data_IF_762834259908
#
_entry.id   IF_762834259908
#
_cell.length_a   1.000
_cell.length_b   1.000
_cell.length_c   1.000
_cell.angle_alpha   90.00
_cell.angle_beta   90.00
_cell.angle_gamma   90.00
#
_symmetry.space_group_name_H-M   'P 1'
#
loop_
_entity.id
_entity.type
_entity.pdbx_description
1 polymer ?
#
# COMPACT_ATOMS: atom_id res chain seq x y z
N UNK A 1 -19.21 -11.52 -24.52
CA UNK A 1 -19.04 -12.41 -23.26
C UNK A 1 -19.11 -12.47 -22.10
N UNK A 2 -19.89 -12.77 -21.09
CA UNK A 2 -20.38 -12.80 -20.08
C UNK A 2 -18.58 -12.61 -19.49
N UNK A 3 -18.42 -11.86 -18.28
CA UNK A 3 -16.79 -12.13 -17.76
C UNK A 3 -17.04 -13.04 -16.99
N UNK A 4 -15.80 -13.77 -16.88
CA UNK A 4 -15.32 -15.25 -16.03
C UNK A 4 -14.93 -14.86 -14.40
N UNK A 5 -15.53 -15.57 -13.64
CA UNK A 5 -15.17 -15.09 -12.42
C UNK A 5 -13.58 -15.69 -12.39
N UNK A 6 -13.02 -14.78 -12.03
CA UNK A 6 -11.40 -14.91 -11.40
C UNK A 6 -10.84 -15.19 -9.92
N UNK A 7 -10.31 -16.21 -9.55
CA UNK A 7 -9.94 -16.47 -8.64
C UNK A 7 -8.48 -16.44 -8.11
N UNK A 8 -7.91 -15.86 -7.16
CA UNK A 8 -6.53 -15.84 -6.50
C UNK A 8 -6.78 -16.42 -5.55
N UNK A 9 -5.91 -17.74 -4.86
CA UNK A 9 -5.73 -18.45 -3.82
C UNK A 9 -4.88 -17.31 -3.07
N UNK A 10 -5.27 -17.22 -1.54
CA UNK A 10 -4.42 -16.51 -1.03
C UNK A 10 -2.60 -17.38 -0.60
N UNK A 11 -2.22 -18.65 -1.13
CA UNK A 11 -1.21 -19.94 -1.12
C UNK A 11 -0.69 -19.15 -2.55
N UNK A 12 -1.33 -18.29 -3.17
CA UNK A 12 -0.91 -17.52 -4.51
C UNK A 12 -0.02 -16.35 -4.85
N UNK A 13 -0.54 -15.74 -3.25
CA UNK A 13 -0.14 -14.75 -3.14
C UNK A 13 1.17 -14.48 -2.74
N UNK A 14 2.49 -13.58 -2.89
CA UNK A 14 4.09 -13.40 -2.83
C UNK A 14 4.29 -12.24 -2.71
N UNK A 15 4.94 -11.87 -2.26
CA UNK A 15 5.73 -10.41 -2.73
C UNK A 15 6.02 -10.35 -4.11
N UNK A 16 6.14 -9.16 -4.85
CA UNK A 16 6.73 -8.64 -6.22
C UNK A 16 8.14 -8.79 -6.16
N UNK A 17 8.50 -9.51 -7.03
CA UNK A 17 9.98 -8.54 -7.58
C UNK A 17 10.17 -7.45 -7.95
N UNK A 18 10.60 -6.44 -7.13
CA UNK A 18 10.96 -5.16 -7.53
C UNK A 18 10.89 -4.16 -5.99
N UNK A 19 11.34 -2.96 -6.04
CA UNK A 19 11.72 -1.70 -5.41
C UNK A 19 10.20 -2.34 -4.00
N UNK A 20 10.62 -2.43 -2.77
CA UNK A 20 9.55 -2.14 -1.56
C UNK A 20 10.59 -1.46 -0.85
N UNK A 21 9.30 -0.38 0.31
CA UNK A 21 9.75 0.09 1.39
C UNK A 21 10.37 -1.16 2.54
N UNK A 22 11.47 -0.36 2.86
CA UNK A 22 11.49 -1.30 4.13
C UNK A 22 10.79 -1.75 5.11
N UNK A 23 11.10 -2.83 5.50
CA UNK A 23 10.28 -3.34 6.58
C UNK A 23 8.56 -3.75 6.02
N UNK A 24 8.18 -3.69 4.69
CA UNK A 24 6.86 -3.20 4.07
C UNK A 24 6.93 -4.91 3.01
N UNK A 25 5.69 -5.45 3.32
CA UNK A 25 5.91 -6.61 2.93
C UNK A 25 4.18 -6.15 1.79
N UNK A 26 4.32 -5.36 0.68
CA UNK A 26 3.43 -5.75 -0.44
C UNK A 26 3.02 -6.93 -1.23
N UNK A 27 1.85 -7.69 -0.98
CA UNK A 27 0.79 -8.67 -1.71
C UNK A 27 0.02 -8.77 -2.50
N UNK A 28 0.32 -8.50 -3.66
CA UNK A 28 -0.66 -8.36 -4.94
C UNK A 28 -1.42 -9.45 -5.02
N UNK A 29 -2.96 -8.99 -4.82
CA UNK A 29 -3.69 -10.31 -5.29
C UNK A 29 -4.83 -10.33 -6.50
N UNK A 30 -5.36 -9.07 -6.86
CA UNK A 30 -6.07 -8.96 -7.92
C UNK A 30 -5.67 -7.49 -8.52
N UNK A 31 -4.68 -7.89 -9.17
CA UNK A 31 -4.00 -7.36 -10.66
C UNK A 31 -4.31 -7.94 -12.10
N UNK A 32 -4.57 -6.46 -12.34
CA UNK A 32 -4.56 -6.74 -14.02
C UNK A 32 -5.85 -7.72 -14.30
N UNK A 33 -6.64 -7.86 -13.45
CA UNK A 33 -7.87 -9.19 -13.44
C UNK A 33 -9.09 -8.61 -13.92
N UNK A 34 -9.14 -7.49 -14.05
CA UNK A 34 -10.14 -7.05 -14.91
C UNK A 34 -9.80 -5.43 -15.25
N UNK A 35 -10.43 -4.97 -16.18
CA UNK A 35 -10.74 -3.49 -17.01
C UNK A 35 -11.82 -3.03 -16.90
N UNK A 36 -12.68 -3.90 -15.27
CA UNK A 36 -13.92 -3.00 -15.24
C UNK A 36 -13.83 -2.40 -13.83
N UNK A 37 -12.80 -2.98 -13.04
CA UNK A 37 -12.52 -2.27 -11.78
C UNK A 37 -11.77 -1.25 -12.52
N UNK A 38 -12.23 0.18 -12.08
CA UNK A 38 -11.87 1.61 -11.96
C UNK A 38 -10.16 1.22 -11.84
N UNK A 39 -9.52 1.33 -12.94
CA UNK A 39 -8.04 1.00 -13.30
C UNK A 39 -6.95 1.93 -12.67
N UNK A 40 -7.45 2.55 -11.59
CA UNK A 40 -6.95 3.92 -10.73
C UNK A 40 -7.10 3.85 -9.04
N UNK A 41 -8.17 3.07 -9.19
CA UNK A 41 -8.11 2.67 -7.03
C UNK A 41 -7.25 1.70 -6.71
N UNK A 42 -6.79 1.73 -5.80
CA UNK A 42 -6.36 1.12 -4.78
C UNK A 42 -6.63 0.43 -3.39
N UNK A 43 -7.12 -0.55 -3.32
CA UNK A 43 -7.31 -1.05 -2.52
C UNK A 43 -6.51 -2.09 -1.32
N UNK A 44 -6.15 -1.59 -0.18
CA UNK A 44 -5.10 -1.95 0.82
C UNK A 44 -5.83 -2.99 1.71
N UNK A 45 -5.69 -4.24 2.19
CA UNK A 45 -5.64 -4.78 3.07
C UNK A 45 -4.84 -5.23 4.37
N UNK A 46 -5.21 -4.71 5.38
CA UNK A 46 -3.99 -4.74 6.68
C UNK A 46 -4.42 -6.53 7.16
N UNK A 47 -2.95 -7.59 6.69
CA UNK A 47 -3.02 -8.90 7.05
C UNK A 47 -2.22 -9.04 8.12
N UNK A 48 -1.46 -8.35 8.18
CA UNK A 48 -0.84 -8.14 9.76
C UNK A 48 -0.05 -6.94 10.26
N UNK A 49 0.69 -6.31 11.30
CA UNK A 49 1.09 -5.84 12.13
C UNK A 49 0.17 -4.18 11.87
N UNK A 50 0.79 -3.23 12.35
CA UNK A 50 0.07 -1.76 12.15
C UNK A 50 0.99 -0.99 11.61
N UNK A 51 0.46 0.17 10.71
CA UNK A 51 0.99 0.75 10.04
C UNK A 51 0.10 2.22 9.31
N UNK A 52 0.46 3.10 8.85
CA UNK A 52 -0.50 4.04 8.10
C UNK A 52 -0.55 4.34 6.58
N UNK A 53 -1.43 5.17 6.13
CA UNK A 53 -1.80 5.66 4.95
C UNK A 53 -1.18 6.78 5.21
N UNK A 54 0.12 7.49 4.61
CA UNK A 54 -0.01 8.70 4.07
C UNK A 54 -0.79 9.28 3.19
N UNK A 55 -1.58 10.42 3.19
CA UNK A 55 -2.30 11.19 2.03
C UNK A 55 -2.34 12.73 1.82
N UNK A 56 -2.82 13.32 0.83
CA UNK A 56 -2.96 14.76 0.85
C UNK A 56 -1.97 15.63 0.29
N UNK A 57 -2.18 17.12 0.31
CA UNK A 57 -0.74 17.41 0.25
C UNK A 57 -0.27 17.52 1.19
N UNK A 58 1.71 17.37 0.41
CA UNK A 58 2.52 17.03 1.25
C UNK A 58 2.33 15.92 2.76
N UNK A 59 2.05 15.01 2.27
CA UNK A 59 1.33 13.64 3.11
C UNK A 59 0.90 14.98 4.43
N UNK A 60 0.03 15.70 4.33
CA UNK A 60 -0.78 16.03 5.90
C UNK A 60 -1.87 15.40 6.03
N UNK A 61 -2.35 14.34 5.70
CA UNK A 61 -2.95 13.37 5.92
C UNK A 61 -2.83 11.92 6.64
N UNK A 62 -3.18 11.44 7.91
CA UNK A 62 -2.42 9.95 8.12
C UNK A 62 -3.56 9.17 8.65
N UNK A 63 -3.67 8.16 8.25
CA UNK A 63 -4.57 7.00 8.55
C UNK A 63 -4.00 5.88 8.86
N UNK A 64 -4.08 5.46 10.27
CA UNK A 64 -3.59 4.42 11.02
C UNK A 64 -4.48 3.09 10.91
N UNK A 65 -3.74 1.85 10.41
CA UNK A 65 -4.58 0.76 10.02
C UNK A 65 -4.01 -0.42 10.58
N UNK A 66 -5.14 -1.17 11.43
CA UNK A 66 -4.62 -2.50 11.97
C UNK A 66 -5.07 -3.59 11.47
N UNK A 67 -4.56 -4.90 11.78
CA UNK A 67 -4.65 -5.92 11.06
C UNK A 67 -6.04 -6.76 10.98
N UNK A 68 -7.21 -6.43 9.64
CA UNK A 68 -8.52 -6.47 9.18
C UNK A 68 -9.25 -5.31 8.28
N UNK A 69 -8.60 -4.48 8.78
CA UNK A 69 -8.78 -3.18 8.29
C UNK A 69 -8.79 -2.77 6.88
N UNK A 70 -9.62 -1.96 6.22
CA UNK A 70 -9.38 -1.58 4.99
C UNK A 70 -9.09 -0.26 4.33
N UNK A 71 -8.45 -0.05 3.18
CA UNK A 71 -8.17 1.41 3.19
C UNK A 71 -8.38 1.33 1.82
N UNK A 72 -9.02 2.37 0.97
CA UNK A 72 -9.49 2.36 -0.19
C UNK A 72 -8.88 4.11 -0.33
N UNK A 73 -8.10 3.54 -1.65
CA UNK A 73 -6.80 5.02 -2.00
C UNK A 73 -7.52 5.55 -3.77
N UNK A 74 -8.28 6.08 -3.64
CA UNK A 74 -9.07 6.87 -5.31
C UNK A 74 -7.67 7.47 -5.50
N UNK A 75 -7.96 7.23 -7.44
CA UNK A 75 -7.35 7.55 -8.67
C UNK A 75 -6.53 8.78 -8.11
N UNK A 76 -5.31 8.20 -8.23
CA UNK A 76 -4.41 9.66 -8.30
C UNK A 76 -4.53 10.43 -7.20
N UNK A 77 -4.65 9.98 -6.30
CA UNK A 77 -4.28 10.08 -4.66
C UNK A 77 -3.09 9.87 -4.35
N UNK A 78 -2.24 11.56 -4.48
CA UNK A 78 -0.92 11.04 -3.74
C UNK A 78 -0.63 10.30 -2.53
N UNK A 79 0.15 9.27 -2.27
CA UNK A 79 0.09 8.37 -1.39
C UNK A 79 1.12 7.82 -0.92
N UNK A 80 1.56 7.65 0.56
CA UNK A 80 2.81 6.63 0.65
C UNK A 80 2.03 5.33 1.75
N UNK A 81 2.26 4.57 1.87
CA UNK A 81 1.80 3.37 2.84
C UNK A 81 3.57 3.77 3.87
N UNK A 82 3.14 3.86 5.21
CA UNK A 82 4.46 3.96 6.20
C UNK A 82 4.18 2.37 7.55
N UNK A 83 5.27 2.31 7.86
CA UNK A 83 5.78 1.34 8.49
C UNK A 83 6.56 2.18 9.58
N UNK A 84 6.12 2.49 10.59
CA UNK A 84 7.05 3.29 11.59
C UNK A 84 7.69 2.32 13.21
N UNK A 85 7.33 0.86 12.58
CA UNK A 85 7.46 -0.18 13.82
C UNK A 85 8.34 -1.17 13.00
N UNK A 86 9.55 -1.90 13.93
CA UNK A 86 10.05 -2.80 13.81
C UNK A 86 10.05 -3.89 13.33
N UNK A 87 8.78 -4.41 13.15
CA UNK A 87 7.66 -5.69 12.19
C UNK A 87 7.70 -5.34 11.09
N UNK A 88 7.31 -6.83 10.93
CA UNK A 88 6.86 -6.83 9.32
C UNK A 88 5.63 -6.61 9.15
N UNK A 89 5.15 -5.36 8.37
CA UNK A 89 3.87 -5.25 8.01
C UNK A 89 3.38 -6.12 6.50
N UNK A 90 2.23 -6.73 6.59
CA UNK A 90 2.14 -7.29 5.83
C UNK A 90 0.45 -6.29 5.06
N UNK A 91 0.37 -6.04 3.07
CA UNK A 91 -0.28 -5.51 2.90
C UNK A 91 -1.13 -6.25 1.62
N UNK A 92 -1.77 -6.69 1.08
CA UNK A 92 -3.10 -7.14 0.80
C UNK A 92 -2.95 -6.51 -0.82
N UNK A 93 -2.63 -6.42 -1.46
CA UNK A 93 -3.26 -5.29 -2.41
C UNK A 93 -3.89 -5.85 -3.92
N UNK A 94 -5.25 -4.90 -3.89
CA UNK A 94 -6.12 -5.19 -4.94
C UNK A 94 -6.29 -3.86 -6.00
N UNK A 95 -5.87 -3.62 -7.07
CA UNK A 95 -5.87 -2.94 -8.31
C UNK A 95 -6.39 -3.35 -9.51
N UNK A 96 -6.97 -2.37 -10.34
CA UNK A 96 -7.73 -2.53 -11.59
C UNK A 96 -6.27 -1.95 -12.72
N UNK A 97 -7.11 -2.59 -14.32
CA UNK A 97 -6.33 -1.77 -15.44
C UNK A 97 -4.92 -2.23 -15.49
N UNK A 98 -4.40 -1.90 -16.89
CA UNK A 98 -3.34 -2.14 -17.25
C UNK A 98 -1.97 -1.75 -16.97
N UNK A 99 -1.08 -1.91 -15.91
CA UNK A 99 -0.09 -2.20 -15.57
C UNK A 99 0.25 -0.65 -15.09
N UNK A 100 0.27 -0.67 -13.45
CA UNK A 100 0.25 0.18 -12.51
C UNK A 100 1.77 1.17 -12.90
N UNK A 101 0.74 2.63 -13.38
CA UNK A 101 2.69 3.21 -13.29
C UNK A 101 2.83 3.95 -12.17
N UNK A 102 3.44 3.22 -11.46
CA UNK A 102 4.06 3.94 -10.09
C UNK A 102 4.85 4.97 -10.39
N UNK A 103 4.40 6.44 -10.11
CA UNK A 103 5.09 7.92 -10.31
C UNK A 103 5.67 7.78 -8.81
N UNK A 104 7.07 8.12 -8.48
CA UNK A 104 7.81 8.55 -7.18
C UNK A 104 8.02 10.05 -7.37
N UNK A 105 7.55 10.47 -6.32
CA UNK A 105 7.14 12.12 -6.51
C UNK A 105 8.84 12.48 -5.77
N UNK A 106 9.41 13.03 -6.36
CA UNK A 106 11.15 14.05 -5.58
C UNK A 106 10.27 14.97 -4.63
N UNK A 107 10.37 14.75 -3.42
CA UNK A 107 10.53 15.60 -2.30
C UNK A 107 9.13 15.62 -1.51
N UNK A 108 8.21 15.13 -1.96
CA UNK A 108 6.66 14.35 -1.23
C UNK A 108 6.88 13.36 0.02
N UNK A 109 7.81 12.59 0.18
CA UNK A 109 8.31 12.24 1.64
C UNK A 109 9.43 12.58 1.71
N UNK A 110 9.06 14.00 2.38
CA UNK A 110 10.60 13.98 3.42
C UNK A 110 10.04 12.96 4.47
N UNK A 111 10.41 11.85 4.46
CA UNK A 111 11.12 11.37 6.28
C UNK A 111 11.27 12.35 7.07
N UNK A 112 10.28 12.58 8.43
CA UNK A 112 10.46 12.90 9.23
C UNK A 112 11.47 12.47 9.57
N UNK A 113 12.60 13.58 9.97
CA UNK A 113 14.10 13.16 10.67
C UNK A 113 14.10 12.71 11.68
N UNK A 114 13.49 11.08 12.15
CA UNK A 114 13.55 10.61 13.10
C UNK A 114 15.24 11.36 13.56
N UNK A 115 15.17 12.89 14.27
CA UNK A 115 16.53 13.06 15.16
C UNK A 115 16.64 11.96 15.92
N UNK A 116 18.02 11.22 16.27
CA UNK A 116 18.75 10.46 17.04
C UNK A 116 18.92 11.27 18.23
N UNK A 117 17.68 10.58 19.66
CA UNK A 117 18.29 10.57 20.71
C UNK A 117 18.89 11.92 21.39
N UNK A 118 17.47 12.77 22.16
CA UNK A 118 18.07 13.13 23.41
C UNK A 118 17.31 12.72 24.22
N UNK A 119 17.38 11.80 25.60
CA UNK A 119 17.35 12.09 26.55
C UNK A 119 16.94 10.91 27.66
N UNK A 120 17.32 10.41 28.39
CA UNK A 120 16.96 9.28 29.37
C UNK A 120 16.06 10.16 30.09
N UNK A 121 15.32 9.13 31.02
CA UNK A 121 14.67 8.98 32.60
C UNK A 121 14.60 7.36 32.61
#
# INVERSE_FOLDING_TARGET
MPGAVQVTKAADISAPDGPQTDGMIRMPAIVDKSDQICGTDTIVYAAKGHGAIVSGPDGSQRQELAPGDFALIPAYAEHQEVNDSDDDIVWIITRGGRNPIVHNLEGWSKAHEILPEQGAF
#
